data_IF_725574470822
#
_entry.id   IF_725574470822
#
_cell.length_a   1.000
_cell.length_b   1.000
_cell.length_c   1.000
_cell.angle_alpha   90.00
_cell.angle_beta   90.00
_cell.angle_gamma   90.00
#
_symmetry.space_group_name_H-M   'P 1'
#
loop_
_entity.id
_entity.type
_entity.pdbx_description
1 polymer ?
#
# COMPACT_ATOMS: atom_id res chain seq x y z
N UNK A 1 5.77 -2.27 -60.92
CA UNK A 1 4.81 -3.21 -61.76
C UNK A 1 5.02 -4.35 -61.25
N UNK A 2 4.23 -5.04 -60.37
CA UNK A 2 2.78 -5.91 -60.70
C UNK A 2 3.22 -7.49 -61.13
N UNK A 3 2.90 -8.11 -59.84
CA UNK A 3 1.81 -9.01 -59.85
C UNK A 3 2.18 -10.42 -59.78
N UNK A 4 2.33 -11.45 -59.37
CA UNK A 4 1.44 -12.64 -59.03
C UNK A 4 1.64 -13.79 -60.33
N UNK A 5 1.68 -15.21 -59.94
CA UNK A 5 0.79 -16.09 -59.36
C UNK A 5 1.37 -17.12 -59.00
N UNK A 6 0.79 -17.95 -58.29
CA UNK A 6 1.08 -19.26 -57.66
C UNK A 6 1.34 -21.02 -58.94
N UNK A 7 1.45 -21.51 -58.24
CA UNK A 7 0.16 -22.49 -57.83
C UNK A 7 0.59 -23.51 -57.06
N UNK A 8 -0.43 -23.66 -56.05
CA UNK A 8 -0.68 -24.60 -55.31
C UNK A 8 -0.28 -26.46 -56.07
N UNK A 9 0.05 -27.62 -55.02
CA UNK A 9 -1.02 -28.73 -55.05
C UNK A 9 0.17 -30.00 -54.41
N UNK A 10 -0.43 -30.15 -53.37
CA UNK A 10 -0.81 -32.07 -52.90
C UNK A 10 0.54 -32.74 -52.92
N UNK A 11 0.57 -33.69 -51.98
CA UNK A 11 1.45 -34.62 -51.99
C UNK A 11 0.92 -35.73 -50.86
N UNK A 12 0.18 -36.78 -51.35
CA UNK A 12 -0.07 -38.00 -50.78
C UNK A 12 0.77 -38.56 -49.63
N UNK A 13 0.06 -38.70 -48.52
CA UNK A 13 0.83 -39.50 -47.73
C UNK A 13 -0.03 -40.80 -48.40
N UNK A 14 1.62 -41.89 -48.28
CA UNK A 14 1.33 -43.12 -48.22
C UNK A 14 2.07 -43.99 -46.77
N UNK A 15 0.81 -44.66 -46.33
CA UNK A 15 1.27 -45.58 -45.18
C UNK A 15 2.48 -46.90 -45.53
N UNK A 16 3.13 -46.84 -44.26
CA UNK A 16 4.81 -47.75 -44.65
C UNK A 16 4.90 -47.43 -43.45
N UNK A 17 5.20 -48.90 -42.96
CA UNK A 17 5.78 -48.92 -41.56
C UNK A 17 7.48 -48.53 -41.19
N UNK A 18 7.69 -47.75 -40.07
CA UNK A 18 8.90 -47.45 -39.50
C UNK A 18 8.80 -47.63 -38.06
N UNK A 19 9.03 -48.55 -37.34
CA UNK A 19 9.97 -48.29 -35.90
C UNK A 19 9.69 -47.44 -34.75
N UNK A 20 8.90 -48.02 -33.59
CA UNK A 20 9.60 -46.94 -32.50
C UNK A 20 10.84 -46.16 -32.14
N UNK A 21 10.80 -45.15 -32.55
CA UNK A 21 11.85 -44.43 -31.54
C UNK A 21 11.43 -43.00 -30.85
N UNK A 22 11.40 -43.06 -29.59
CA UNK A 22 10.72 -42.04 -28.63
C UNK A 22 11.70 -40.98 -29.02
N UNK A 23 11.06 -39.93 -29.68
CA UNK A 23 12.40 -38.76 -29.45
C UNK A 23 12.10 -38.14 -27.98
N UNK A 24 13.51 -38.00 -27.46
CA UNK A 24 13.38 -37.66 -26.19
C UNK A 24 12.72 -36.03 -26.20
N UNK A 25 11.79 -36.06 -26.59
CA UNK A 25 11.83 -34.62 -26.09
C UNK A 25 12.56 -33.87 -24.77
N UNK A 26 13.48 -33.45 -24.99
CA UNK A 26 14.10 -32.81 -23.25
C UNK A 26 13.02 -31.93 -22.88
N UNK A 27 12.28 -32.73 -22.21
CA UNK A 27 11.69 -31.68 -21.19
C UNK A 27 12.74 -31.11 -20.47
N UNK A 28 13.22 -29.74 -20.84
CA UNK A 28 13.61 -28.84 -19.77
C UNK A 28 12.63 -28.71 -18.82
N UNK A 29 12.53 -29.39 -18.10
CA UNK A 29 12.28 -28.21 -16.58
C UNK A 29 13.43 -27.80 -16.19
N UNK A 30 13.25 -26.69 -16.68
CA UNK A 30 14.04 -25.47 -16.35
C UNK A 30 13.77 -25.48 -14.51
N UNK A 31 14.15 -26.02 -13.98
CA UNK A 31 13.90 -25.89 -12.38
C UNK A 31 14.88 -24.25 -11.93
N UNK A 32 13.94 -23.57 -12.54
CA UNK A 32 14.22 -22.39 -12.39
C UNK A 32 14.02 -22.30 -10.38
N UNK A 33 15.67 -22.05 -10.13
CA UNK A 33 15.73 -22.12 -9.36
C UNK A 33 15.07 -20.97 -8.02
N UNK A 34 14.09 -21.06 -7.37
CA UNK A 34 13.85 -20.17 -6.46
C UNK A 34 14.44 -19.44 -5.71
N UNK A 35 14.71 -18.15 -6.41
CA UNK A 35 15.29 -17.13 -5.82
C UNK A 35 15.07 -16.42 -4.39
N UNK A 36 15.32 -16.25 -3.37
CA UNK A 36 14.76 -15.54 -2.26
C UNK A 36 15.34 -14.31 -2.28
N UNK A 37 14.84 -13.27 -2.23
CA UNK A 37 16.11 -12.00 -2.29
C UNK A 37 15.98 -11.41 -0.57
N UNK A 38 17.37 -10.66 -0.48
CA UNK A 38 17.45 -9.72 0.45
C UNK A 38 16.39 -8.96 0.64
N UNK A 39 15.50 -7.80 -0.41
CA UNK A 39 15.01 -7.23 -0.73
C UNK A 39 13.46 -8.32 -0.32
N UNK A 40 13.41 -9.18 -0.84
CA UNK A 40 11.91 -9.97 -0.44
C UNK A 40 12.01 -9.71 1.30
N UNK A 41 13.43 -10.43 1.88
CA UNK A 41 13.78 -10.57 3.54
C UNK A 41 13.17 -9.25 4.39
N UNK A 42 13.59 -8.22 3.74
CA UNK A 42 13.41 -7.00 3.77
C UNK A 42 11.73 -6.59 4.13
N UNK A 43 11.29 -6.83 3.14
CA UNK A 43 9.67 -6.46 3.07
C UNK A 43 8.89 -7.52 3.64
N UNK A 44 9.21 -8.79 4.07
CA UNK A 44 8.54 -9.37 5.51
C UNK A 44 8.01 -7.98 6.38
N UNK A 45 8.81 -7.70 6.40
CA UNK A 45 8.17 -6.52 8.08
C UNK A 45 7.21 -5.68 8.16
N UNK A 46 6.37 -5.55 6.34
CA UNK A 46 4.92 -5.59 5.95
C UNK A 46 4.22 -6.15 7.19
N UNK A 47 4.26 -7.41 6.64
CA UNK A 47 3.68 -8.61 7.29
C UNK A 47 3.98 -9.05 8.30
N UNK A 48 4.58 -8.34 9.27
CA UNK A 48 5.11 -8.72 10.91
C UNK A 48 4.11 -7.84 11.54
N UNK A 49 4.12 -8.40 13.31
CA UNK A 49 3.76 -7.30 13.94
C UNK A 49 4.36 -5.92 14.54
N UNK A 50 3.73 -4.99 14.69
CA UNK A 50 3.95 -3.73 14.75
C UNK A 50 3.56 -3.64 15.77
N UNK A 51 4.44 -2.96 17.07
CA UNK A 51 3.66 -3.00 18.42
C UNK A 51 2.81 -1.48 18.61
N UNK A 52 3.50 -0.76 17.66
CA UNK A 52 2.95 0.77 18.18
C UNK A 52 1.39 0.79 16.96
N UNK A 53 0.72 -0.13 16.81
CA UNK A 53 -0.27 -0.10 15.64
C UNK A 53 -1.60 -0.86 16.47
N UNK A 54 -2.64 -0.44 16.39
CA UNK A 54 -2.70 0.79 15.39
C UNK A 54 -3.15 1.74 16.42
N UNK A 55 -2.68 3.05 16.05
CA UNK A 55 -1.91 4.48 16.61
C UNK A 55 -3.48 4.53 17.19
N UNK A 56 -3.23 5.60 18.63
CA UNK A 56 -4.42 6.21 19.38
C UNK A 56 -4.40 7.72 19.12
N UNK A 57 -2.75 7.91 19.37
CA UNK A 57 -2.56 9.35 19.35
C UNK A 57 -1.41 10.02 17.68
N UNK A 58 -1.98 9.81 16.84
CA UNK A 58 -1.55 10.09 15.75
C UNK A 58 -0.83 11.23 15.89
N UNK A 59 -0.92 12.42 16.56
CA UNK A 59 0.60 13.43 16.55
C UNK A 59 1.74 13.99 17.52
N UNK A 60 1.65 12.42 17.96
CA UNK A 60 3.38 12.51 18.58
C UNK A 60 4.12 11.20 17.57
N UNK A 61 3.69 10.37 16.52
CA UNK A 61 4.23 9.48 16.08
C UNK A 61 4.90 9.73 15.31
N UNK A 62 6.42 10.38 15.28
CA UNK A 62 7.03 10.71 13.94
C UNK A 62 8.05 9.34 14.04
N UNK A 63 8.39 8.55 14.71
CA UNK A 63 9.42 7.46 14.56
C UNK A 63 8.38 6.46 13.51
N UNK A 64 7.43 6.14 13.95
CA UNK A 64 6.37 5.07 13.51
C UNK A 64 5.98 6.06 11.62
N UNK A 65 5.54 6.84 11.75
CA UNK A 65 5.33 7.41 10.48
C UNK A 65 6.86 7.78 9.37
N UNK A 66 8.02 7.76 10.13
CA UNK A 66 9.05 7.37 9.18
C UNK A 66 8.97 6.30 8.37
N UNK A 67 9.36 5.01 9.22
CA UNK A 67 9.10 3.75 9.30
C UNK A 67 8.34 3.48 8.61
N UNK A 68 6.84 3.46 8.70
CA UNK A 68 5.95 3.58 7.78
C UNK A 68 5.76 3.99 6.05
N UNK A 69 6.49 5.33 5.87
CA UNK A 69 6.94 5.79 4.87
C UNK A 69 8.01 5.55 3.77
N UNK A 70 8.98 5.11 4.62
CA UNK A 70 9.85 4.52 4.04
C UNK A 70 9.73 3.00 3.62
N UNK A 71 8.91 2.11 4.34
CA UNK A 71 9.08 0.86 3.86
C UNK A 71 7.82 0.95 2.69
N UNK A 72 6.52 1.70 3.01
CA UNK A 72 5.31 1.34 2.08
C UNK A 72 6.17 1.98 0.98
N UNK A 73 6.61 3.37 0.58
CA UNK A 73 7.10 4.10 -0.57
C UNK A 73 7.82 3.09 -1.50
N UNK A 74 9.05 2.37 -0.36
CA UNK A 74 10.01 1.96 -1.24
C UNK A 74 9.38 -0.09 -1.70
N UNK A 75 8.42 -0.22 -0.63
CA UNK A 75 7.60 -1.68 -1.15
C UNK A 75 6.62 -1.45 -2.33
N UNK A 76 5.84 -0.21 -2.58
CA UNK A 76 5.39 -0.27 -3.69
C UNK A 76 5.80 -0.07 -5.25
N UNK A 77 6.92 1.13 -4.55
CA UNK A 77 7.82 0.52 -6.06
C UNK A 77 8.61 -0.69 -6.72
N UNK A 78 8.52 -1.55 -5.48
CA UNK A 78 9.36 -2.62 -5.45
C UNK A 78 8.65 -3.54 -6.30
N UNK A 79 6.92 -3.38 -6.29
CA UNK A 79 6.33 -4.32 -6.67
C UNK A 79 5.11 -3.53 -7.88
N UNK A 80 6.19 -2.85 -8.59
CA UNK A 80 5.45 -2.07 -9.78
C UNK A 80 4.24 -0.90 -9.41
N UNK A 81 3.71 -0.59 -8.35
CA UNK A 81 2.71 0.31 -8.21
C UNK A 81 1.45 -0.33 -8.57
N UNK A 82 1.44 -1.58 -8.55
CA UNK A 82 0.15 -2.05 -8.48
C UNK A 82 -0.04 -4.07 -8.28
N UNK A 83 -1.46 -4.20 -8.54
CA UNK A 83 -1.84 -5.43 -7.67
C UNK A 83 -1.53 -6.72 -8.33
N UNK A 84 -0.57 -6.75 -9.36
CA UNK A 84 -0.41 -8.20 -9.70
C UNK A 84 0.85 -8.17 -8.84
N UNK A 85 1.96 -7.01 -8.94
CA UNK A 85 3.00 -7.41 -8.54
C UNK A 85 2.95 -7.69 -6.62
N UNK A 86 2.19 -7.18 -6.35
CA UNK A 86 1.79 -7.54 -4.74
C UNK A 86 1.15 -8.52 -5.16
N UNK A 87 1.11 -9.67 -5.80
CA UNK A 87 0.05 -10.45 -5.35
C UNK A 87 1.31 -11.99 -6.19
N UNK A 88 1.98 -11.23 -7.11
CA UNK A 88 3.34 -11.99 -7.15
C UNK A 88 4.07 -12.04 -6.05
N UNK A 89 4.64 -11.34 -5.31
CA UNK A 89 5.34 -11.16 -4.44
C UNK A 89 4.53 -12.10 -3.08
N UNK A 90 3.44 -11.93 -2.95
CA UNK A 90 2.59 -12.68 -1.73
C UNK A 90 3.29 -14.36 -2.28
N UNK A 91 2.76 -14.26 -3.33
CA UNK A 91 2.82 -15.85 -3.86
C UNK A 91 4.38 -16.43 -3.71
N UNK A 92 5.24 -15.66 -3.85
CA UNK A 92 6.93 -16.07 -3.86
C UNK A 92 7.40 -16.02 -2.10
N UNK A 93 6.31 -15.28 -1.37
CA UNK A 93 6.92 -15.01 0.46
C UNK A 93 6.31 -16.70 1.19
N UNK A 94 4.63 -17.00 -0.13
CA UNK A 94 3.80 -17.95 0.69
C UNK A 94 5.12 -19.34 1.08
N UNK A 95 5.54 -19.33 -0.72
CA UNK A 95 6.42 -20.38 -1.22
C UNK A 95 7.86 -20.99 -0.42
N UNK A 96 8.29 -19.26 0.00
CA UNK A 96 9.44 -19.19 0.87
C UNK A 96 9.46 -19.77 2.50
N UNK A 97 8.04 -19.27 2.67
CA UNK A 97 7.60 -20.12 4.02
C UNK A 97 7.07 -21.30 3.69
N UNK A 98 6.75 -22.17 2.76
CA UNK A 98 6.81 -23.27 2.29
C UNK A 98 7.89 -24.18 2.20
N UNK A 99 8.96 -23.30 1.64
CA UNK A 99 10.60 -23.73 1.71
C UNK A 99 11.24 -23.95 3.31
N UNK A 100 10.85 -23.10 4.01
CA UNK A 100 11.77 -22.72 5.50
C UNK A 100 12.57 -22.45 4.98
N UNK A 101 12.77 -20.99 3.82
CA UNK A 101 13.21 -19.89 3.95
C UNK A 101 13.36 -18.76 5.25
N UNK A 102 11.98 -18.50 5.28
CA UNK A 102 11.30 -17.49 5.97
C UNK A 102 10.40 -18.12 7.15
N UNK A 103 10.71 -17.29 8.21
CA UNK A 103 9.85 -17.80 9.08
C UNK A 103 8.06 -16.92 8.90
N UNK A 104 7.39 -18.45 9.40
CA UNK A 104 6.02 -17.80 9.43
C UNK A 104 5.85 -16.89 10.56
N UNK A 105 4.92 -15.90 10.00
CA UNK A 105 4.30 -14.67 10.86
C UNK A 105 3.60 -15.13 11.61
N UNK A 106 3.70 -15.47 13.45
CA UNK A 106 2.83 -15.64 14.29
C UNK A 106 1.45 -14.63 14.49
N UNK A 107 1.69 -13.35 14.32
CA UNK A 107 0.69 -12.04 13.98
C UNK A 107 1.37 -10.88 12.63
N UNK A 108 0.53 -10.91 11.37
CA UNK A 108 -0.90 -11.23 11.54
C UNK A 108 -1.00 -12.58 11.25
N UNK A 109 -2.45 -13.38 11.15
CA UNK A 109 -2.49 -14.48 11.12
C UNK A 109 -2.83 -14.71 9.47
N UNK A 110 -1.86 -15.01 8.48
CA UNK A 110 -1.71 -14.94 6.97
C UNK A 110 -2.48 -16.36 6.65
N UNK A 111 -2.60 -16.81 7.66
CA UNK A 111 -3.19 -18.67 6.81
C UNK A 111 -4.37 -18.79 7.90
N UNK A 112 -4.32 -20.16 7.86
CA UNK A 112 -5.35 -21.31 8.81
C UNK A 112 -5.00 -22.39 8.62
N UNK A 113 -5.26 -23.63 9.67
CA UNK A 113 -4.78 -24.75 9.38
C UNK A 113 -5.71 -25.29 8.90
N UNK A 114 -5.80 -26.33 8.05
CA UNK A 114 -7.22 -27.01 7.51
C UNK A 114 -6.53 -28.75 7.49
N UNK A 115 -7.29 -29.27 8.37
CA UNK A 115 -6.69 -30.89 8.32
C UNK A 115 -5.33 -30.83 8.42
N UNK A 116 -4.26 -30.54 9.55
CA UNK A 116 -2.99 -29.96 9.63
C UNK A 116 -2.35 -29.35 8.74
N UNK A 117 -2.64 -28.90 7.34
CA UNK A 117 -2.51 -28.44 6.43
C UNK A 117 -2.07 -26.65 6.27
N UNK A 118 -1.18 -26.00 6.05
CA UNK A 118 -1.69 -24.22 6.30
C UNK A 118 -2.47 -24.16 4.57
N UNK A 119 -3.30 -23.34 4.82
CA UNK A 119 -3.96 -22.88 3.49
C UNK A 119 -3.76 -21.33 3.98
N UNK A 120 -3.01 -20.63 2.70
CA UNK A 120 -2.99 -19.18 3.42
C UNK A 120 -4.49 -18.64 2.75
N UNK A 121 -4.42 -17.21 3.00
CA UNK A 121 -5.17 -16.24 3.37
C UNK A 121 -5.32 -15.34 2.31
N UNK A 122 -5.17 -15.09 1.22
CA UNK A 122 -5.09 -13.70 0.18
C UNK A 122 -5.63 -12.84 0.87
N UNK A 123 -6.79 -12.48 1.10
CA UNK A 123 -7.43 -11.59 1.78
C UNK A 123 -6.45 -10.76 3.38
N UNK A 124 -6.03 -11.63 4.01
CA UNK A 124 -5.51 -11.37 4.83
C UNK A 124 -4.40 -10.79 4.65
N UNK A 125 -3.68 -10.67 3.80
CA UNK A 125 -2.44 -10.15 2.96
C UNK A 125 -2.69 -8.86 2.26
N UNK A 126 -3.93 -8.28 2.09
CA UNK A 126 -4.55 -7.42 1.27
C UNK A 126 -4.88 -6.71 3.03
N UNK A 127 -5.41 -7.18 3.06
CA UNK A 127 -6.03 -6.14 4.70
C UNK A 127 -4.85 -6.22 5.56
N UNK A 128 -4.05 -6.49 5.61
CA UNK A 128 -2.75 -6.17 6.68
C UNK A 128 -2.30 -5.22 5.87
N UNK A 129 -1.91 -4.82 4.75
CA UNK A 129 -1.19 -4.43 3.43
C UNK A 129 -1.78 -2.44 3.47
N UNK A 130 -3.66 -2.78 3.41
CA UNK A 130 -4.18 -2.10 3.53
C UNK A 130 -4.00 -1.11 4.80
N UNK A 131 -4.14 -1.76 5.86
CA UNK A 131 -4.43 -1.40 7.19
C UNK A 131 -2.70 -0.56 7.52
N UNK A 132 -1.98 -0.66 6.71
CA UNK A 132 -0.37 -0.36 6.75
C UNK A 132 -0.68 1.11 6.68
N UNK A 133 -0.76 1.28 5.10
CA UNK A 133 -0.95 2.14 4.34
C UNK A 133 -2.35 2.93 4.41
N UNK A 134 -3.26 2.71 5.78
CA UNK A 134 -4.18 3.60 6.44
C UNK A 134 -4.03 4.28 7.50
N UNK A 135 -2.84 3.31 7.99
CA UNK A 135 -2.14 3.87 9.25
C UNK A 135 -0.96 5.26 8.94
N UNK A 136 -0.32 4.73 7.89
CA UNK A 136 -0.12 6.44 7.17
C UNK A 136 -0.49 7.69 7.04
N UNK A 137 -1.61 7.26 6.45
CA UNK A 137 -2.67 8.04 5.84
C UNK A 137 -2.96 9.06 7.27
N UNK A 138 -3.37 8.13 7.93
CA UNK A 138 -4.20 8.95 9.71
C UNK A 138 -3.17 10.00 9.96
N UNK A 139 -1.87 9.01 10.62
CA UNK A 139 -0.70 10.05 10.82
C UNK A 139 -0.36 11.24 10.21
N UNK A 140 -0.64 10.89 8.93
CA UNK A 140 0.26 12.17 8.17
C UNK A 140 -0.63 13.14 7.97
N UNK A 141 -2.07 13.07 8.00
CA UNK A 141 -3.11 13.63 7.86
C UNK A 141 -3.56 14.34 9.31
N UNK A 142 -3.49 13.83 10.51
CA UNK A 142 -3.12 14.53 11.86
C UNK A 142 -2.16 15.54 11.87
N UNK A 143 -0.95 15.62 11.13
CA UNK A 143 0.60 16.02 10.81
C UNK A 143 -0.32 17.35 10.06
N UNK A 144 -1.12 17.33 9.02
CA UNK A 144 -1.26 18.13 8.20
C UNK A 144 -2.32 18.95 8.64
N UNK A 145 -2.58 18.71 9.68
CA UNK A 145 -3.84 19.34 10.37
C UNK A 145 -3.14 20.25 11.25
N UNK A 146 -2.20 20.28 12.09
CA UNK A 146 -1.20 21.24 12.81
C UNK A 146 -0.33 21.77 12.47
N UNK A 147 -0.22 22.11 10.89
CA UNK A 147 0.34 22.73 9.94
C UNK A 147 -0.13 23.72 9.64
N UNK A 148 0.42 24.99 10.71
CA UNK A 148 -0.32 26.69 10.26
C UNK A 148 0.32 27.39 9.43
N UNK A 149 2.03 27.13 8.33
CA UNK A 149 2.55 27.47 7.68
C UNK A 149 1.32 27.45 6.19
N UNK A 150 0.57 26.48 6.33
CA UNK A 150 -0.18 26.34 4.81
C UNK A 150 -2.07 26.13 4.86
N UNK A 151 -2.28 26.61 4.17
CA UNK A 151 -3.58 27.05 4.04
C UNK A 151 -4.26 25.40 3.44
N UNK A 152 -5.78 25.46 4.11
CA UNK A 152 -6.81 24.18 3.72
C UNK A 152 -6.46 23.63 2.58
N UNK A 153 -6.82 24.11 1.42
CA UNK A 153 -6.35 24.13 -0.33
C UNK A 153 -5.03 23.35 -0.51
N UNK A 154 -4.08 23.88 0.23
CA UNK A 154 -2.70 23.25 0.04
C UNK A 154 -2.23 21.79 0.60
N UNK A 155 -3.06 21.62 1.62
CA UNK A 155 -3.48 19.73 2.51
C UNK A 155 -4.01 19.62 1.76
N UNK A 156 -5.08 20.42 1.27
CA UNK A 156 -6.17 18.98 0.11
C UNK A 156 -5.20 18.23 -1.11
N UNK A 157 -4.67 18.75 -1.68
CA UNK A 157 -3.56 18.35 -2.48
C UNK A 157 -2.18 17.67 -2.23
N UNK A 158 -1.91 17.03 -1.07
CA UNK A 158 -0.81 16.55 -0.14
C UNK A 158 -0.83 15.55 -1.24
N UNK A 159 -1.67 14.52 -1.52
CA UNK A 159 -1.20 13.20 -2.03
C UNK A 159 -2.03 13.39 -3.46
N UNK A 160 -1.60 14.31 -4.09
CA UNK A 160 -2.34 14.90 -5.19
C UNK A 160 -3.98 14.53 -5.02
N UNK A 161 -4.76 15.82 -6.59
CA UNK A 161 -5.82 15.64 -7.08
C UNK A 161 -6.37 14.82 -7.51
N UNK A 162 -5.57 13.89 -8.28
CA UNK A 162 -6.35 12.46 -9.16
C UNK A 162 -6.44 11.45 -7.72
N UNK A 163 -7.96 10.99 -8.26
CA UNK A 163 -8.28 9.38 -7.40
C UNK A 163 -7.33 8.52 -8.05
N UNK A 164 -6.32 8.09 -6.88
CA UNK A 164 -5.43 6.95 -7.75
C UNK A 164 -6.86 5.89 -8.39
N UNK A 165 -5.88 5.17 -8.73
CA UNK A 165 -6.40 3.88 -9.90
C UNK A 165 -7.11 2.92 -8.75
N UNK A 166 -7.96 2.08 -8.88
CA UNK A 166 -8.76 1.21 -7.56
C UNK A 166 -7.91 0.31 -7.70
N UNK A 167 -7.01 0.18 -6.30
CA UNK A 167 -6.11 -0.91 -5.76
C UNK A 167 -6.92 -1.91 -5.39
N UNK A 168 -6.99 -3.00 -5.20
CA UNK A 168 -7.26 -4.13 -4.47
C UNK A 168 -6.59 -3.76 -3.27
N UNK A 169 -5.23 -4.25 -3.10
CA UNK A 169 -4.40 -4.01 -2.66
C UNK A 169 -4.50 -3.02 -1.37
N UNK A 170 -5.11 -1.85 -1.59
CA UNK A 170 -5.09 -0.50 -0.42
C UNK A 170 -6.48 -0.59 -0.38
N UNK A 171 -8.04 -1.54 -0.75
CA UNK A 171 -9.08 -0.80 -0.39
C UNK A 171 -9.35 -1.21 1.30
N UNK A 172 -9.53 0.14 1.75
CA UNK A 172 -9.75 -0.16 3.51
C UNK A 172 -11.17 -1.27 3.67
N UNK A 173 -10.97 -1.70 5.28
CA UNK A 173 -11.80 -2.87 4.90
C UNK A 173 -13.57 -2.50 5.18
N UNK A 174 -13.27 -1.05 5.54
CA UNK A 174 -14.55 -0.10 5.85
C UNK A 174 -15.29 0.30 5.25
N UNK A 175 -14.74 0.21 3.58
CA UNK A 175 -14.98 1.10 2.65
C UNK A 175 -15.20 -0.28 1.08
N UNK A 176 -16.88 0.21 0.78
CA UNK A 176 -17.22 -0.14 -0.62
C UNK A 176 -16.66 0.48 -1.53
N UNK A 177 -16.15 1.49 -1.22
CA UNK A 177 -15.90 2.72 -2.36
C UNK A 177 -13.89 2.45 -2.47
N UNK A 178 -13.17 2.89 -3.18
CA UNK A 178 -11.82 2.46 -3.64
C UNK A 178 -11.35 3.36 -1.99
N UNK A 179 -10.09 3.17 -1.46
CA UNK A 179 -9.96 3.97 -0.69
C UNK A 179 -9.52 5.57 -1.34
N UNK A 180 -10.02 6.24 -0.31
CA UNK A 180 -9.71 8.19 -0.49
C UNK A 180 -8.37 8.24 -0.54
N UNK A 181 -7.51 7.11 -0.81
CA UNK A 181 -6.34 7.90 -1.14
C UNK A 181 -5.89 8.52 -2.78
N UNK A 182 -5.63 9.62 -2.54
CA UNK A 182 -5.38 10.40 -4.04
C UNK A 182 -4.35 9.64 -4.33
N UNK A 183 -3.84 9.77 -5.91
CA UNK A 183 -3.15 9.72 -7.16
C UNK A 183 -1.39 9.23 -6.35
N UNK A 184 -1.07 9.89 -5.23
CA UNK A 184 -0.04 9.96 -4.78
C UNK A 184 0.21 9.68 -3.70
N UNK A 185 -0.54 8.32 -2.83
CA UNK A 185 -0.33 8.01 -1.44
C UNK A 185 0.81 7.18 -1.21
N UNK A 186 1.34 6.92 -2.30
CA UNK A 186 2.67 5.76 -2.16
C UNK A 186 4.05 6.66 -2.45
N UNK A 187 4.01 7.86 -2.90
CA UNK A 187 5.34 8.53 -3.06
C UNK A 187 5.61 9.23 -1.59
N UNK A 188 6.54 9.10 -1.49
CA UNK A 188 7.69 9.17 0.07
C UNK A 188 7.26 11.05 0.35
N UNK A 189 6.88 11.15 1.72
CA UNK A 189 5.96 12.40 2.06
C UNK A 189 7.30 13.42 2.10
N UNK A 190 7.90 13.58 1.90
CA UNK A 190 9.21 13.99 1.24
C UNK A 190 8.73 14.64 -0.11
N UNK A 191 8.68 13.90 -0.71
CA UNK A 191 8.03 14.86 -2.11
C UNK A 191 7.19 15.09 -2.20
N UNK A 192 6.13 14.44 -1.40
CA UNK A 192 4.71 15.17 -1.31
C UNK A 192 4.41 16.59 -0.65
N UNK A 193 5.36 16.88 0.23
CA UNK A 193 5.84 18.11 0.79
C UNK A 193 6.88 19.12 -0.21
N UNK A 194 7.85 18.70 -1.14
CA UNK A 194 8.33 19.08 -2.06
C UNK A 194 7.63 19.70 -3.06
N UNK A 195 6.73 19.23 -2.95
CA UNK A 195 5.39 19.23 -4.46
C UNK A 195 4.59 20.16 -3.80
N UNK A 196 4.16 20.05 -2.69
CA UNK A 196 3.07 21.23 -2.10
C UNK A 196 3.90 22.76 -2.14
N UNK A 197 5.05 22.60 -1.62
CA UNK A 197 5.47 23.81 -1.36
C UNK A 197 6.15 24.41 -3.10
N UNK A 198 6.35 23.88 -4.32
CA UNK A 198 6.76 23.93 -5.42
C UNK A 198 5.28 24.53 -6.25
N UNK A 199 4.39 23.59 -5.82
CA UNK A 199 2.95 23.85 -6.23
C UNK A 199 2.14 25.70 -5.62
N UNK A 200 2.96 25.85 -4.70
CA UNK A 200 2.36 27.21 -3.94
C UNK A 200 2.81 28.57 -4.54
N UNK A 201 3.55 28.38 -5.99
CA UNK A 201 4.09 29.51 -6.49
C UNK A 201 5.29 30.65 -5.32
N UNK A 202 5.44 29.69 -4.41
CA UNK A 202 6.74 30.72 -3.53
C UNK A 202 6.05 31.11 -2.18
N UNK A 203 4.85 30.46 -2.37
CA UNK A 203 4.00 31.38 -0.54
C UNK A 203 4.76 29.84 0.31
N UNK A 204 4.77 29.16 -0.02
CA UNK A 204 5.28 27.94 1.23
C UNK A 204 6.78 27.93 0.99
N UNK A 205 7.94 27.99 1.98
CA UNK A 205 9.39 27.35 2.50
C UNK A 205 9.08 25.98 2.68
N UNK A 206 9.83 25.28 1.76
CA UNK A 206 9.52 23.88 2.08
C UNK A 206 10.63 23.59 3.06
N UNK A 207 11.65 23.80 3.65
CA UNK A 207 12.04 23.66 5.18
C UNK A 207 11.57 24.18 5.91
N UNK A 208 10.48 25.31 5.97
CA UNK A 208 9.48 25.18 6.96
C UNK A 208 8.69 24.08 7.13
N UNK A 209 8.19 24.12 5.98
CA UNK A 209 7.08 23.31 5.72
C UNK A 209 7.27 21.71 6.57
N UNK A 210 8.60 21.25 5.90
CA UNK A 210 9.17 19.79 6.03
C UNK A 210 9.42 20.00 7.95
N UNK A 211 10.03 21.13 8.81
CA UNK A 211 10.09 21.23 10.08
C UNK A 211 9.35 20.91 10.66
N UNK A 212 7.89 21.92 10.21
CA UNK A 212 6.97 21.71 10.88
C UNK A 212 6.01 20.36 10.53
N UNK A 213 5.97 19.97 10.19
CA UNK A 213 5.48 18.37 9.50
C UNK A 213 5.95 17.59 10.25
N UNK A 214 7.41 17.00 10.27
CA UNK A 214 8.56 16.52 10.73
C UNK A 214 8.42 16.71 12.01
N UNK A 215 8.26 18.14 12.53
CA UNK A 215 8.33 18.66 14.11
C UNK A 215 9.64 18.50 14.36
N UNK A 216 10.78 18.92 13.38
CA UNK A 216 12.01 18.85 13.95
C UNK A 216 12.73 20.69 13.93
N UNK A 217 11.43 21.60 13.68
CA UNK A 217 11.87 22.91 14.11
C UNK A 217 12.09 23.13 15.33
N UNK A 218 13.40 23.59 15.93
CA UNK A 218 13.04 23.96 17.16
C UNK A 218 11.73 25.42 17.13
N UNK A 219 11.72 25.18 18.42
CA UNK A 219 9.97 25.83 19.19
C UNK A 219 10.53 27.46 18.77
N UNK A 220 10.40 28.02 17.83
CA UNK A 220 10.31 29.46 17.68
C UNK A 220 9.41 30.18 18.92
N UNK A 221 10.34 30.79 19.87
CA UNK A 221 10.02 30.78 21.12
C UNK A 221 9.03 31.11 21.23
N UNK A 222 9.33 30.52 22.79
CA UNK A 222 8.12 30.65 23.99
C UNK A 222 7.90 32.54 24.54
N UNK A 223 7.47 33.18 23.64
CA UNK A 223 7.08 34.48 24.46
C UNK A 223 6.10 33.96 24.76
N UNK A 224 5.80 33.86 26.25
CA UNK A 224 4.79 34.40 27.30
C UNK A 224 3.83 35.56 27.32
N UNK A 225 2.73 35.51 26.66
CA UNK A 225 2.42 36.50 26.87
C UNK A 225 0.86 35.95 27.42
N UNK A 226 0.83 36.09 28.64
CA UNK A 226 -0.25 35.86 29.25
C UNK A 226 -1.94 36.44 28.37
N UNK A 227 -3.03 35.64 27.90
CA UNK A 227 -4.08 36.64 27.60
C UNK A 227 -4.82 35.12 27.45
N UNK A 228 -6.02 34.92 27.85
CA UNK A 228 -7.47 34.39 27.63
C UNK A 228 -7.51 33.22 26.79
N UNK A 229 -7.64 31.55 27.69
CA UNK A 229 -8.32 30.37 27.37
C UNK A 229 -9.47 30.83 26.98
N UNK A 230 -9.86 30.93 25.79
CA UNK A 230 -11.26 30.32 25.06
C UNK A 230 -11.46 29.57 24.15
N UNK A 231 -11.22 28.11 24.26
CA UNK A 231 -11.61 27.08 23.33
C UNK A 231 -12.90 27.52 22.79
N UNK A 232 -13.49 27.57 21.39
CA UNK A 232 -14.28 27.52 20.80
C UNK A 232 -13.66 26.49 19.14
N UNK A 233 -14.21 25.47 19.66
CA UNK A 233 -14.57 24.43 18.78
C UNK A 233 -15.86 24.57 18.32
N UNK A 234 -16.07 25.15 16.90
CA UNK A 234 -17.30 25.05 16.21
C UNK A 234 -17.61 23.75 15.80
N UNK A 235 -19.11 22.75 16.13
CA UNK A 235 -19.34 21.55 15.27
C UNK A 235 -19.12 22.19 13.98
N UNK A 236 -19.06 20.89 12.67
CA UNK A 236 -19.69 20.70 11.12
C UNK A 236 -20.43 19.40 11.61
N UNK A 237 -21.33 20.06 12.04
CA UNK A 237 -22.78 19.27 11.28
C UNK A 237 -22.57 19.04 9.42
N UNK A 238 -23.19 17.95 9.17
CA UNK A 238 -24.09 17.07 9.09
C UNK A 238 -24.13 16.03 8.68
N UNK A 239 -24.29 15.31 9.08
CA UNK A 239 -25.18 13.70 8.74
C UNK A 239 -25.84 13.13 9.35
N UNK A 240 -27.20 13.83 9.26
CA UNK A 240 -28.21 12.81 8.85
C UNK A 240 -28.26 11.30 9.39
N UNK A 241 -28.30 10.93 10.29
CA UNK A 241 -28.56 8.74 10.59
C UNK A 241 -30.36 8.87 11.29
N UNK A 242 -31.22 8.79 10.12
CA UNK A 242 -32.25 8.51 10.57
C UNK A 242 -32.46 7.16 11.59
N UNK A 243 -33.05 7.34 12.81
CA UNK A 243 -33.41 6.08 13.09
C UNK A 243 -33.95 4.75 12.56
N UNK A 244 -33.28 3.91 12.97
CA UNK A 244 -33.97 2.25 12.70
C UNK A 244 -34.25 1.97 13.95
N UNK A 245 -35.49 1.81 14.58
CA UNK A 245 -36.12 1.44 15.76
C UNK A 245 -35.67 -0.22 16.09
N UNK A 246 -36.59 -0.61 16.72
CA UNK A 246 -36.73 -1.91 17.19
C UNK A 246 -35.27 -2.88 17.83
N UNK A 247 -35.32 -3.89 19.34
CA UNK A 247 -36.28 -4.37 19.73
C UNK A 247 -35.69 -4.73 21.34
N UNK A 248 -36.23 -4.48 22.55
CA UNK A 248 -35.79 -5.26 23.85
C UNK A 248 -34.96 -5.13 24.56
N UNK A 249 -34.80 -5.39 25.81
CA UNK A 249 -35.53 -6.19 27.03
C UNK A 249 -35.72 -5.41 28.11
N UNK A 250 -36.79 -5.47 29.46
CA UNK A 250 -37.06 -5.84 30.35
C UNK A 250 -36.91 -4.33 30.94
N UNK A 251 -37.82 -4.24 32.24
CA UNK A 251 -38.79 -4.64 33.28
C UNK A 251 -40.25 -4.37 33.02
#
# INVERSE_FOLDING_TARGET
MGVAQGPSLSTTCKSGDCVDTPSPCKALKSTETFSWTEADTYYTKLFRAWDNLPVHDASTETELLLELDHIISLFDSYIGHNDLGFRTWVRRHQRAMDLGLVETPTWPKLYRLKGGKQKWRDEAWVSRYSFLVNQRDIITKSRLQHITCCEVADKKCFFGLSWAYPRQTVRTVQSTRPARLRNRWYEPLDNCLARMAAESYGRLDFYALHAEFWGTGTPADTVVTAGDCKVKCEPLEDVDVKHVGCIRNRV
#
